data_IF_973669979244
#
_entry.id   IF_973669979244
#
_cell.length_a   1.000
_cell.length_b   1.000
_cell.length_c   1.000
_cell.angle_alpha   90.00
_cell.angle_beta   90.00
_cell.angle_gamma   90.00
#
_symmetry.space_group_name_H-M   'P 1'
#
loop_
_entity.id
_entity.type
_entity.pdbx_description
1 polymer ?
#
# COMPACT_ATOMS: atom_id res chain seq x y z
N UNK A 1 -9.85 -26.84 -18.54
CA UNK A 1 -10.43 -27.58 -17.38
C UNK A 1 -9.91 -27.47 -16.35
N UNK A 2 -8.36 -27.90 -16.48
CA UNK A 2 -7.53 -27.53 -15.50
C UNK A 2 -6.65 -26.19 -15.10
N UNK A 3 -6.81 -25.65 -16.47
CA UNK A 3 -6.36 -23.95 -15.81
C UNK A 3 -7.27 -23.11 -15.18
N UNK A 4 -8.51 -23.41 -15.13
CA UNK A 4 -9.46 -22.81 -14.02
C UNK A 4 -9.69 -23.37 -13.26
N UNK A 5 -9.64 -23.87 -12.48
CA UNK A 5 -8.93 -24.59 -11.40
C UNK A 5 -7.77 -24.06 -10.41
N UNK A 6 -6.78 -23.73 -11.63
CA UNK A 6 -5.29 -22.88 -10.82
C UNK A 6 -5.73 -21.74 -10.85
N UNK A 7 -6.47 -21.19 -11.40
CA UNK A 7 -7.38 -20.02 -11.55
C UNK A 7 -7.81 -19.40 -10.73
N UNK A 8 -9.01 -20.41 -9.59
CA UNK A 8 -9.68 -20.45 -8.50
C UNK A 8 -8.57 -20.05 -7.23
N UNK A 9 -7.71 -21.01 -7.62
CA UNK A 9 -6.45 -21.24 -6.44
C UNK A 9 -5.30 -19.56 -6.32
N UNK A 10 -5.35 -19.13 -7.19
CA UNK A 10 -4.31 -17.99 -7.11
C UNK A 10 -5.37 -17.02 -7.32
N UNK A 11 -7.04 -16.68 -7.79
CA UNK A 11 -7.51 -15.37 -7.09
C UNK A 11 -7.90 -15.76 -5.37
N UNK A 12 -8.31 -17.14 -5.06
CA UNK A 12 -7.95 -16.91 -3.63
C UNK A 12 -6.87 -16.44 -2.49
N UNK A 13 -5.62 -17.13 -3.03
CA UNK A 13 -4.47 -16.83 -2.63
C UNK A 13 -3.98 -15.31 -2.73
N UNK A 14 -4.59 -14.63 -3.74
CA UNK A 14 -4.62 -12.98 -4.19
C UNK A 14 -5.64 -12.83 -3.30
N UNK A 15 -6.53 -12.75 -2.56
CA UNK A 15 -7.51 -12.44 -1.44
C UNK A 15 -7.00 -12.27 -0.34
N UNK A 16 -6.55 -13.56 -0.23
CA UNK A 16 -5.82 -13.73 1.29
C UNK A 16 -4.43 -13.14 1.67
N UNK A 17 -3.94 -12.57 0.47
CA UNK A 17 -2.54 -11.75 0.70
C UNK A 17 -3.04 -10.27 0.82
N UNK A 18 -4.06 -9.75 0.18
CA UNK A 18 -4.79 -8.70 0.10
C UNK A 18 -5.33 -8.49 1.71
N UNK A 19 -6.33 -9.38 2.33
CA UNK A 19 -6.69 -9.21 4.01
C UNK A 19 -5.53 -9.35 5.35
N UNK A 20 -4.20 -10.36 4.48
CA UNK A 20 -2.96 -10.35 5.45
C UNK A 20 -2.52 -8.59 5.09
N UNK A 21 -2.38 -8.11 4.25
CA UNK A 21 -1.51 -6.60 3.83
C UNK A 21 -2.72 -5.80 4.78
N UNK A 22 -4.12 -5.62 4.64
CA UNK A 22 -5.17 -4.81 5.69
C UNK A 22 -4.73 -4.91 6.94
N UNK A 23 -4.28 -6.32 7.41
CA UNK A 23 -4.17 -6.25 8.86
C UNK A 23 -2.87 -5.54 9.22
N UNK A 24 -1.76 -5.89 8.57
CA UNK A 24 -0.49 -5.22 8.73
C UNK A 24 -0.46 -3.54 9.00
N UNK A 25 -1.19 -2.96 7.87
CA UNK A 25 -1.50 -1.87 6.97
C UNK A 25 -2.37 -1.09 8.41
N UNK A 26 -3.72 -1.89 9.12
CA UNK A 26 -4.52 -1.31 10.03
C UNK A 26 -3.44 -1.04 11.56
N UNK A 27 -2.62 -2.55 11.54
CA UNK A 27 -1.26 -1.80 13.01
C UNK A 27 -0.30 -1.24 12.91
N UNK A 28 -0.03 -1.08 11.64
CA UNK A 28 1.22 0.38 11.36
C UNK A 28 0.28 2.03 11.28
N UNK A 29 -0.73 1.66 11.12
CA UNK A 29 -1.63 2.86 11.15
C UNK A 29 -1.17 3.18 12.99
N UNK A 30 -1.78 2.28 13.67
CA UNK A 30 -1.74 2.60 15.31
C UNK A 30 -0.60 2.82 15.79
N UNK A 31 0.66 2.15 15.25
CA UNK A 31 1.62 2.98 15.38
C UNK A 31 2.40 4.11 15.14
N UNK A 32 1.87 4.30 13.73
CA UNK A 32 2.19 5.79 13.14
C UNK A 32 1.40 6.73 14.12
N UNK A 33 0.19 6.39 14.10
CA UNK A 33 -0.49 7.39 14.82
C UNK A 33 0.17 8.05 16.52
N UNK A 34 0.43 6.54 17.15
CA UNK A 34 0.99 6.74 18.70
C UNK A 34 2.72 7.47 18.32
N UNK A 35 3.01 7.21 17.10
CA UNK A 35 4.22 7.96 17.38
C UNK A 35 4.20 9.60 16.85
N UNK A 36 3.01 9.73 16.17
CA UNK A 36 2.67 11.14 15.98
C UNK A 36 2.10 11.98 17.32
N UNK A 37 1.60 11.13 18.10
CA UNK A 37 1.38 11.69 19.57
C UNK A 37 2.89 11.74 20.36
N UNK A 38 3.59 10.50 20.76
CA UNK A 38 4.47 10.33 21.40
C UNK A 38 5.53 11.52 21.51
N UNK A 39 5.80 12.21 22.69
CA UNK A 39 6.91 13.48 23.13
C UNK A 39 8.34 12.44 22.66
N UNK A 40 8.46 11.60 23.53
CA UNK A 40 9.59 10.55 23.64
C UNK A 40 9.49 9.65 22.57
N UNK A 41 10.50 9.30 21.64
CA UNK A 41 9.88 7.70 21.24
C UNK A 41 11.66 7.24 21.07
N UNK A 42 11.68 5.70 21.75
CA UNK A 42 12.64 5.25 21.68
C UNK A 42 13.24 4.78 19.87
N UNK A 43 14.39 5.18 20.13
CA UNK A 43 15.15 4.66 18.36
C UNK A 43 14.95 3.08 18.31
N UNK A 44 14.79 2.61 18.65
CA UNK A 44 14.04 1.07 18.78
C UNK A 44 13.13 0.95 18.22
N UNK A 45 11.66 1.63 18.81
CA UNK A 45 10.44 1.73 18.39
C UNK A 45 10.35 2.35 16.71
N UNK A 46 11.19 3.27 16.61
CA UNK A 46 11.26 3.41 14.97
C UNK A 46 11.87 2.57 14.16
N UNK A 47 12.96 2.27 14.39
CA UNK A 47 13.43 0.50 13.39
C UNK A 47 12.49 -0.24 13.18
N UNK A 48 11.92 -0.92 14.27
CA UNK A 48 10.68 -1.64 13.86
C UNK A 48 9.76 -1.23 12.89
N UNK A 49 9.35 0.03 13.23
CA UNK A 49 8.01 -0.05 12.66
C UNK A 49 8.36 0.49 10.83
N UNK A 50 9.98 1.21 10.95
CA UNK A 50 10.21 1.31 9.27
C UNK A 50 10.19 -0.13 8.74
N UNK A 51 11.13 -1.12 9.35
CA UNK A 51 10.86 -2.26 8.82
C UNK A 51 9.78 -3.03 8.80
N UNK A 52 8.68 -2.87 9.39
CA UNK A 52 7.46 -3.52 9.33
C UNK A 52 6.48 -2.41 7.98
N UNK A 53 7.05 -1.47 7.84
CA UNK A 53 6.63 -0.26 6.57
C UNK A 53 6.99 -1.14 4.99
N UNK A 54 8.26 -1.21 5.31
CA UNK A 54 9.06 -2.15 4.56
C UNK A 54 8.52 -2.92 3.81
N UNK A 55 8.14 -3.84 4.59
CA UNK A 55 7.86 -5.63 4.78
C UNK A 55 6.18 -5.24 4.17
N UNK A 56 5.54 -4.46 4.00
CA UNK A 56 4.02 -4.16 3.73
C UNK A 56 4.32 -3.65 2.18
N UNK A 57 5.04 -2.78 2.49
CA UNK A 57 5.88 -2.04 0.87
C UNK A 57 6.14 -3.45 -0.15
N UNK A 58 6.82 -4.05 0.73
CA UNK A 58 7.44 -5.08 -0.37
C UNK A 58 6.27 -6.27 -0.79
N UNK A 59 4.91 -6.77 0.07
CA UNK A 59 3.97 -6.86 0.01
C UNK A 59 3.51 -7.00 -1.09
N UNK A 60 2.94 -5.31 -0.59
CA UNK A 60 1.75 -4.44 -1.84
C UNK A 60 2.39 -4.51 -3.36
N UNK A 61 4.36 -4.90 -3.78
CA UNK A 61 4.15 -5.45 -4.78
C UNK A 61 3.90 -6.47 -5.17
N UNK A 62 4.32 -7.11 -4.80
CA UNK A 62 3.95 -8.85 -5.09
C UNK A 62 2.12 -9.12 -5.05
N UNK A 63 1.68 -8.18 -4.51
CA UNK A 63 0.30 -8.35 -4.68
C UNK A 63 -0.29 -7.86 -5.78
N UNK A 64 0.30 -6.45 -5.83
CA UNK A 64 -0.06 -5.95 -7.33
C UNK A 64 0.51 -6.90 -8.52
N UNK A 65 1.72 -7.64 -8.56
CA UNK A 65 2.02 -8.31 -9.74
C UNK A 65 1.03 -9.69 -9.67
N UNK A 66 0.70 -10.13 -8.55
CA UNK A 66 -0.17 -11.52 -8.73
C UNK A 66 -1.78 -10.64 -9.51
N UNK A 67 -2.04 -9.68 -9.24
CA UNK A 67 -3.08 -8.97 -9.75
C UNK A 67 -3.36 -9.27 -11.11
N UNK A 68 -1.95 -8.90 -11.59
CA UNK A 68 -1.50 -8.54 -12.67
C UNK A 68 -1.79 -9.89 -13.39
N UNK A 69 -1.14 -10.53 -13.22
CA UNK A 69 -0.90 -12.18 -13.42
C UNK A 69 -2.42 -12.94 -13.71
N UNK A 70 -3.45 -12.64 -12.49
CA UNK A 70 -4.90 -12.70 -12.96
C UNK A 70 -5.63 -12.05 -14.27
N UNK A 71 -5.25 -10.88 -13.98
CA UNK A 71 -5.99 -9.94 -15.25
C UNK A 71 -5.41 -11.07 -16.61
N UNK A 72 -4.45 -11.09 -16.46
CA UNK A 72 -3.46 -11.50 -17.83
C UNK A 72 -3.99 -12.74 -18.22
N UNK A 73 -4.15 -13.69 -17.13
CA UNK A 73 -4.76 -15.08 -17.28
C UNK A 73 -6.28 -14.51 -17.39
N UNK A 74 -7.15 -14.11 -17.22
CA UNK A 74 -8.25 -13.97 -17.64
C UNK A 74 -8.57 -13.47 -18.92
N UNK A 75 -7.65 -12.55 -19.71
CA UNK A 75 -7.39 -12.22 -21.03
C UNK A 75 -6.87 -13.32 -21.94
N UNK A 76 -5.88 -14.25 -21.49
CA UNK A 76 -6.09 -15.59 -22.10
C UNK A 76 -6.99 -16.45 -22.37
N UNK A 77 -8.04 -16.68 -20.91
CA UNK A 77 -9.08 -17.67 -20.81
C UNK A 77 -9.87 -16.69 -22.01
N UNK A 78 -9.87 -15.45 -21.99
CA UNK A 78 -11.01 -14.93 -23.17
C UNK A 78 -10.92 -14.95 -24.21
N UNK A 79 -9.62 -15.00 -24.58
CA UNK A 79 -9.02 -15.25 -26.17
C UNK A 79 -9.40 -16.32 -26.65
N UNK A 80 -9.26 -17.16 -25.91
CA UNK A 80 -9.22 -19.00 -25.84
C UNK A 80 -10.66 -19.15 -26.48
N UNK A 81 -11.44 -18.69 -25.81
CA UNK A 81 -13.11 -18.79 -25.77
C UNK A 81 -13.38 -18.18 -26.78
N UNK A 82 -12.66 -16.42 -27.19
CA UNK A 82 -13.51 -16.00 -28.33
C UNK A 82 -12.77 -17.18 -29.75
N UNK A 83 -11.63 -17.17 -29.38
CA UNK A 83 -11.44 -18.56 -31.06
C UNK A 83 -12.71 -19.46 -30.97
N UNK A 84 -12.57 -20.47 -29.60
CA UNK A 84 -13.79 -21.57 -29.92
C UNK A 84 -15.20 -21.22 -30.26
N UNK A 85 -15.87 -19.64 -29.71
CA UNK A 85 -16.84 -18.80 -30.33
C UNK A 85 -16.52 -18.94 -31.72
N UNK A 86 -15.46 -18.64 -32.53
CA UNK A 86 -15.46 -18.05 -33.62
C UNK A 86 -15.23 -19.85 -34.44
N UNK A 87 -14.78 -20.43 -33.98
CA UNK A 87 -15.07 -21.83 -34.65
C UNK A 87 -15.94 -22.37 -34.59
N UNK A 88 -17.19 -22.13 -33.64
CA UNK A 88 -18.47 -22.14 -33.76
C UNK A 88 -20.00 -21.60 -35.31
N UNK A 89 -19.03 -20.07 -35.44
CA UNK A 89 -19.64 -20.24 -36.37
C UNK A 89 -19.39 -20.59 -37.65
N UNK A 90 -18.15 -20.96 -38.11
CA UNK A 90 -18.14 -21.79 -39.32
C UNK A 90 -18.00 -23.20 -39.15
N UNK A 91 -18.50 -23.85 -40.87
CA UNK A 91 -18.03 -24.91 -40.38
C UNK A 91 -16.50 -25.82 -40.11
N UNK A 92 -16.70 -26.72 -39.49
CA UNK A 92 -15.27 -27.38 -39.40
C UNK A 92 -15.04 -28.91 -40.63
N UNK A 93 -13.41 -29.05 -40.53
CA UNK A 93 -13.47 -29.75 -41.42
C UNK A 93 -13.87 -30.78 -42.24
N UNK A 94 -14.43 -31.45 -41.58
CA UNK A 94 -15.24 -32.61 -41.09
C UNK A 94 -16.49 -32.36 -41.59
N UNK A 95 -16.94 -31.21 -41.71
CA UNK A 95 -18.41 -30.42 -41.84
C UNK A 95 -18.92 -30.18 -43.20
N UNK A 96 -17.48 -29.94 -43.85
CA UNK A 96 -17.47 -29.32 -45.13
C UNK A 96 -17.47 -30.49 -45.50
N UNK A 97 -16.94 -31.26 -45.52
CA UNK A 97 -16.26 -32.81 -46.18
C UNK A 97 -17.80 -33.26 -46.48
N UNK A 98 -18.60 -33.24 -44.84
CA UNK A 98 -19.84 -34.23 -45.09
C UNK A 98 -21.19 -32.98 -45.73
N UNK A 99 -20.39 -31.63 -46.06
CA UNK A 99 -21.62 -30.86 -46.96
C UNK A 99 -21.74 -31.11 -48.68
N UNK A 100 -20.45 -31.92 -48.73
CA UNK A 100 -20.34 -31.64 -50.14
C UNK A 100 -21.46 -33.09 -50.75
N UNK A 101 -21.52 -33.94 -49.71
CA UNK A 101 -22.48 -34.84 -49.70
C UNK A 101 -23.83 -34.59 -49.22
N UNK A 102 -23.77 -33.68 -48.37
CA UNK A 102 -25.13 -33.47 -47.75
C UNK A 102 -25.35 -32.33 -46.88
N UNK A 103 -25.76 -31.19 -47.26
CA UNK A 103 -26.00 -29.90 -46.76
C UNK A 103 -26.88 -29.76 -45.25
N UNK A 104 -27.93 -30.90 -45.31
CA UNK A 104 -28.68 -30.98 -44.47
C UNK A 104 -28.08 -31.66 -43.11
N UNK A 105 -26.86 -32.80 -43.43
CA UNK A 105 -26.31 -33.33 -42.40
C UNK A 105 -25.44 -32.35 -41.42
N UNK A 106 -24.72 -31.62 -42.78
CA UNK A 106 -23.54 -31.01 -42.40
C UNK A 106 -24.61 -29.50 -41.10
N UNK A 107 -25.35 -29.11 -41.41
CA UNK A 107 -26.25 -28.49 -40.78
C UNK A 107 -26.72 -29.12 -39.28
N UNK A 108 -27.01 -30.22 -39.01
CA UNK A 108 -27.69 -30.67 -38.14
C UNK A 108 -26.35 -31.26 -37.16
N UNK A 109 -25.12 -31.33 -37.80
CA UNK A 109 -24.00 -31.61 -37.41
C UNK A 109 -23.41 -30.66 -36.20
N UNK A 110 -23.39 -29.56 -36.99
CA UNK A 110 -23.69 -28.22 -36.39
C UNK A 110 -23.82 -27.58 -35.22
N UNK A 111 -25.42 -27.46 -35.69
CA UNK A 111 -26.10 -27.75 -34.56
C UNK A 111 -26.15 -28.63 -33.08
N UNK A 112 -26.11 -29.85 -33.29
CA UNK A 112 -25.40 -30.86 -32.28
C UNK A 112 -24.07 -30.38 -31.46
N UNK A 113 -22.93 -29.90 -32.44
CA UNK A 113 -21.57 -29.60 -31.79
C UNK A 113 -22.08 -28.19 -31.06
N UNK A 114 -22.50 -27.27 -31.51
CA UNK A 114 -23.05 -25.74 -31.15
C UNK A 114 -23.65 -25.74 -29.61
N UNK A 115 -24.95 -26.79 -29.14
CA UNK A 115 -25.85 -27.50 -27.91
C UNK A 115 -25.04 -27.99 -27.61
N UNK A 116 -23.92 -28.71 -27.62
CA UNK A 116 -23.19 -29.58 -26.80
C UNK A 116 -22.09 -28.96 -26.43
N UNK A 117 -22.19 -27.78 -26.49
CA UNK A 117 -20.80 -26.69 -25.77
C UNK A 117 -21.66 -25.91 -25.53
N UNK A 118 -20.98 -25.74 -23.99
CA UNK A 118 -21.84 -24.95 -23.00
C UNK A 118 -21.40 -23.20 -23.43
N UNK A 119 -21.73 -22.96 -23.95
CA UNK A 119 -21.06 -21.38 -24.30
C UNK A 119 -21.61 -20.45 -22.71
N UNK A 120 -22.92 -20.77 -22.73
CA UNK A 120 -23.46 -19.47 -21.23
C UNK A 120 -22.97 -20.11 -20.04
N UNK A 121 -22.19 -21.65 -19.83
CA UNK A 121 -21.55 -21.44 -18.79
C UNK A 121 -20.19 -21.36 -18.34
N UNK A 122 -19.50 -21.28 -19.81
CA UNK A 122 -18.03 -20.95 -20.07
C UNK A 122 -18.29 -19.19 -19.48
N UNK A 123 -18.62 -18.45 -20.08
CA UNK A 123 -18.89 -16.97 -20.47
C UNK A 123 -19.25 -16.28 -18.98
N UNK A 124 -19.96 -17.21 -18.41
CA UNK A 124 -20.64 -16.92 -16.75
C UNK A 124 -19.58 -17.38 -16.17
N UNK A 125 -18.93 -18.39 -15.84
CA UNK A 125 -17.46 -18.18 -15.16
C UNK A 125 -16.53 -17.18 -15.52
N UNK A 126 -16.48 -17.15 -16.93
CA UNK A 126 -15.29 -15.94 -16.86
C UNK A 126 -15.45 -14.77 -16.12
N UNK A 127 -17.05 -14.72 -16.66
CA UNK A 127 -17.42 -13.49 -16.03
C UNK A 127 -17.37 -13.31 -13.98
N UNK A 128 -17.68 -14.28 -13.75
CA UNK A 128 -18.22 -14.82 -11.83
C UNK A 128 -16.08 -13.94 -11.77
N UNK A 129 -15.28 -14.84 -12.57
CA UNK A 129 -14.15 -14.40 -12.00
C UNK A 129 -13.36 -13.27 -12.43
N UNK A 130 -13.97 -12.51 -13.11
CA UNK A 130 -13.55 -11.36 -13.65
C UNK A 130 -14.48 -10.36 -12.16
N UNK A 131 -15.46 -10.67 -12.08
CA UNK A 131 -16.21 -9.82 -10.94
C UNK A 131 -15.25 -9.92 -9.61
N UNK A 132 -14.69 -11.18 -9.02
CA UNK A 132 -14.06 -11.24 -8.09
C UNK A 132 -12.58 -10.65 -7.76
N UNK A 133 -11.64 -10.76 -8.99
CA UNK A 133 -10.93 -9.95 -9.51
C UNK A 133 -11.47 -8.32 -9.25
N UNK A 134 -12.52 -7.83 -9.47
CA UNK A 134 -12.44 -6.54 -9.58
C UNK A 134 -13.11 -6.11 -8.30
N UNK A 135 -13.60 -7.33 -7.52
CA UNK A 135 -14.18 -7.08 -5.93
C UNK A 135 -12.43 -6.78 -5.50
N UNK A 136 -11.41 -7.44 -5.36
CA UNK A 136 -10.20 -7.49 -4.87
C UNK A 136 -9.89 -5.96 -5.14
N UNK A 137 -9.87 -5.37 -6.21
CA UNK A 137 -8.99 -4.59 -7.02
C UNK A 137 -9.85 -2.96 -6.08
N UNK A 138 -10.85 -2.82 -5.84
CA UNK A 138 -12.22 -2.53 -5.09
C UNK A 138 -11.79 -2.61 -3.66
N UNK A 139 -11.89 -3.19 -3.07
CA UNK A 139 -11.48 -3.33 -1.64
C UNK A 139 -9.79 -2.66 -1.40
N UNK A 140 -8.93 -3.13 -2.46
CA UNK A 140 -7.76 -2.76 -2.15
C UNK A 140 -7.71 -1.03 -2.51
N UNK A 141 -8.70 -0.30 -3.34
CA UNK A 141 -8.78 0.81 -3.52
C UNK A 141 -9.30 1.73 -2.02
N UNK A 142 -10.23 0.84 -1.40
CA UNK A 142 -10.82 1.51 -0.40
C UNK A 142 -9.98 1.49 0.47
N UNK A 143 -8.96 0.78 0.89
CA UNK A 143 -7.78 0.63 2.40
C UNK A 143 -6.99 1.77 1.76
N UNK A 144 -6.57 1.63 0.53
CA UNK A 144 -5.73 2.89 0.41
C UNK A 144 -5.67 4.05 0.55
N UNK A 145 -6.95 4.09 -0.36
CA UNK A 145 -8.02 5.48 0.22
C UNK A 145 -8.02 6.02 1.73
N UNK A 146 -8.32 5.06 2.54
CA UNK A 146 -8.04 5.40 3.75
C UNK A 146 -7.45 5.36 4.71
N UNK A 147 -6.11 4.78 4.33
CA UNK A 147 -5.02 4.93 4.88
C UNK A 147 -3.96 6.56 4.23
N UNK A 148 -4.32 6.88 2.96
CA UNK A 148 -4.16 8.11 2.57
C UNK A 148 -4.77 9.42 3.24
N UNK A 149 -5.48 9.46 3.46
CA UNK A 149 -6.29 10.44 4.53
C UNK A 149 -5.92 10.21 5.46
N UNK A 150 -5.33 9.12 6.23
CA UNK A 150 -4.79 8.64 8.05
C UNK A 150 -3.66 9.75 7.65
N UNK A 151 -2.90 9.29 6.90
CA UNK A 151 -1.57 9.56 7.05
C UNK A 151 -1.30 10.79 6.43
N UNK A 152 -2.04 11.39 6.12
CA UNK A 152 -2.31 12.77 5.20
C UNK A 152 -2.32 13.37 6.42
N UNK A 153 -2.94 13.19 7.55
CA UNK A 153 -3.58 14.16 8.76
C UNK A 153 -2.49 13.62 9.87
N UNK A 154 -1.83 12.51 9.69
CA UNK A 154 -0.26 12.23 10.66
C UNK A 154 0.67 13.30 10.00
N UNK A 155 0.55 13.49 9.34
CA UNK A 155 2.24 14.08 8.19
C UNK A 155 1.93 15.64 8.62
N UNK A 156 0.51 16.39 8.80
CA UNK A 156 -0.06 17.92 9.57
C UNK A 156 0.56 17.79 10.95
N UNK A 157 0.39 16.95 11.45
CA UNK A 157 0.22 16.94 12.97
C UNK A 157 2.16 16.82 12.91
N UNK A 158 2.85 16.39 12.49
CA UNK A 158 4.25 16.18 12.48
C UNK A 158 5.04 17.29 12.08
N UNK A 159 4.46 17.57 11.33
CA UNK A 159 4.81 19.07 10.73
C UNK A 159 4.56 20.29 11.05
N UNK A 160 3.71 20.03 12.31
CA UNK A 160 2.88 21.42 13.16
C UNK A 160 4.01 21.35 14.55
N UNK A 161 4.71 19.64 15.11
CA UNK A 161 5.12 19.59 15.86
C UNK A 161 6.48 19.86 15.99
N UNK A 162 7.36 19.89 14.24
CA UNK A 162 8.32 20.17 14.15
C UNK A 162 8.48 21.95 14.08
N UNK A 163 7.62 22.70 14.04
CA UNK A 163 7.32 23.70 13.58
C UNK A 163 7.18 24.70 14.99
N UNK A 164 7.00 24.40 15.91
CA UNK A 164 6.61 24.64 17.40
C UNK A 164 8.20 24.43 17.93
N UNK A 165 8.62 23.24 17.82
CA UNK A 165 10.07 22.76 18.25
C UNK A 165 10.84 23.98 17.25
N UNK A 166 11.00 24.19 16.18
CA UNK A 166 11.94 25.09 15.91
C UNK A 166 11.67 26.59 16.58
N UNK A 167 10.44 27.09 16.66
CA UNK A 167 10.26 28.05 17.28
C UNK A 167 10.92 27.92 18.93
N UNK A 168 10.62 27.04 19.21
CA UNK A 168 11.44 26.48 20.98
C UNK A 168 12.81 26.78 20.60
N UNK A 169 13.39 25.97 19.63
CA UNK A 169 14.89 26.25 19.13
C UNK A 169 15.69 27.60 18.99
N UNK A 170 14.93 28.41 18.49
CA UNK A 170 15.12 29.92 18.00
C UNK A 170 14.74 30.91 19.46
N UNK A 171 14.27 30.72 19.95
CA UNK A 171 13.85 31.17 21.09
C UNK A 171 14.91 31.02 22.51
N UNK A 172 15.22 29.51 22.15
CA UNK A 172 16.10 29.18 23.47
C UNK A 172 17.67 30.22 22.65
N UNK A 173 18.21 29.67 21.40
CA UNK A 173 19.06 30.05 20.91
C UNK A 173 18.95 31.61 20.97
N UNK A 174 18.25 32.47 21.07
CA UNK A 174 18.20 34.19 20.94
C UNK A 174 18.58 33.87 22.32
N UNK A 175 17.48 33.55 23.39
CA UNK A 175 18.28 33.65 24.62
C UNK A 175 19.39 33.08 25.44
N UNK A 176 20.17 32.27 24.89
CA UNK A 176 21.72 32.10 24.64
C UNK A 176 22.27 32.93 24.61
N UNK A 177 22.20 33.93 23.35
CA UNK A 177 23.24 34.52 22.53
C UNK A 177 22.73 36.01 23.50
N UNK A 178 21.26 36.36 24.19
CA UNK A 178 21.38 37.52 25.12
C UNK A 178 22.44 37.63 26.40
N UNK A 179 22.48 35.83 27.13
CA UNK A 179 22.86 35.39 27.94
C UNK A 179 24.48 35.44 27.97
N UNK A 180 24.90 35.07 26.97
CA UNK A 180 26.28 35.10 26.70
C UNK A 180 27.33 36.51 27.24
N UNK A 181 26.92 37.50 26.92
CA UNK A 181 27.21 39.06 27.01
C UNK A 181 27.20 39.30 28.52
N UNK A 182 25.67 38.91 29.14
CA UNK A 182 25.89 39.64 30.40
C UNK A 182 26.68 38.09 30.92
N UNK A 183 26.93 36.98 31.33
CA UNK A 183 27.78 36.12 31.90
C UNK A 183 29.57 36.46 31.56
N UNK A 184 29.63 37.19 29.86
CA UNK A 184 30.73 37.57 29.88
C UNK A 184 31.50 39.02 31.06
N UNK A 185 30.34 39.64 30.82
CA UNK A 185 30.83 40.98 31.91
C UNK A 185 30.66 40.43 33.17
N UNK A 186 29.80 39.46 33.57
CA UNK A 186 30.00 38.81 35.01
C UNK A 186 31.46 38.44 35.12
N UNK A 187 32.05 37.11 34.65
CA UNK A 187 33.55 36.73 34.39
C UNK A 187 34.58 38.17 34.33
N UNK A 188 34.41 39.41 33.67
CA UNK A 188 35.08 40.54 34.04
C UNK A 188 35.11 41.13 34.96
N UNK A 189 33.56 40.99 35.98
CA UNK A 189 33.36 41.96 37.40
C UNK A 189 34.42 40.57 38.14
N UNK A 190 34.37 39.71 37.97
CA UNK A 190 34.67 39.02 39.17
C UNK A 190 35.80 38.99 38.93
N UNK A 191 36.79 38.93 37.46
CA UNK A 191 37.89 38.80 37.56
C UNK A 191 38.74 39.99 37.92
N UNK A 192 38.39 41.38 37.72
CA UNK A 192 38.30 42.78 38.07
C UNK A 192 38.32 42.89 39.84
N UNK A 193 37.64 42.36 40.52
CA UNK A 193 37.08 42.45 41.90
C UNK A 193 38.39 41.63 42.84
N UNK A 194 39.03 43.05 43.68
CA UNK A 194 39.84 42.35 44.93
C UNK A 194 39.77 42.15 45.60
N UNK A 195 37.83 42.77 46.02
CA UNK A 195 37.55 42.23 47.56
C UNK A 195 36.52 40.91 47.77
N UNK A 196 37.11 40.21 48.34
CA UNK A 196 36.70 38.76 48.56
C UNK A 196 35.13 38.82 48.92
N UNK A 197 34.61 39.41 49.52
CA UNK A 197 33.25 39.78 50.19
C UNK A 197 32.31 39.86 48.29
N UNK A 198 32.52 40.55 47.86
CA UNK A 198 31.94 41.02 46.44
C UNK A 198 32.41 40.02 45.30
N UNK A 199 33.34 39.39 45.42
CA UNK A 199 33.90 38.64 44.63
C UNK A 199 32.91 36.90 44.60
N UNK A 200 32.59 36.60 46.30
CA UNK A 200 31.18 35.79 46.09
C UNK A 200 29.79 35.64 46.05
N UNK A 201 29.59 36.99 45.93
CA UNK A 201 28.61 37.48 45.73
C UNK A 201 28.21 37.31 44.39
N UNK A 202 29.18 37.88 43.34
CA UNK A 202 28.98 37.86 41.81
C UNK A 202 29.20 36.50 41.20
N UNK A 203 29.95 35.68 42.46
CA UNK A 203 30.29 34.34 41.78
C UNK A 203 28.68 33.57 41.96
N UNK A 204 28.24 33.76 42.99
CA UNK A 204 27.07 33.79 43.31
C UNK A 204 25.71 33.56 42.35
N UNK A 205 25.48 34.85 41.67
CA UNK A 205 25.22 35.51 40.67
C UNK A 205 25.26 34.86 39.44
N UNK A 206 26.61 34.27 38.88
CA UNK A 206 27.24 33.66 38.24
C UNK A 206 25.83 32.42 37.89
N UNK A 207 26.18 31.30 38.98
CA UNK A 207 25.62 30.30 39.47
C UNK A 207 24.09 29.82 39.08
N UNK A 208 23.48 31.41 39.07
CA UNK A 208 21.86 30.93 39.37
C UNK A 208 21.33 31.91 37.62
#
# INVERSE_FOLDING_TARGET
>A
MADLQKFDAEIEKTRQTVEEMKTKLEQSGIVLEKLAKAETIGQVDFDIENARIEDVLQQQSVMEGNIADLIIGLEDATNVFGAEFESMKSYTGWEKFIGIFSKQRMQRMRSERVRNMSLAGNLSELLSKSDKIIGILKSQKGALESRYKSSETSLKQVLERRKSTMEVLEGTQARIEELNPLLLDLENKISATTNQKERTKLEAQRSD
#
